data_IF_197922130055
#
_entry.id   IF_197922130055
#
_cell.length_a   1.000
_cell.length_b   1.000
_cell.length_c   1.000
_cell.angle_alpha   90.00
_cell.angle_beta   90.00
_cell.angle_gamma   90.00
#
_symmetry.space_group_name_H-M   'P 1'
#
loop_
_entity.id
_entity.type
_entity.pdbx_description
1 polymer ?
#
# COMPACT_ATOMS: atom_id res chain seq x y z
N UNK A 1 8.18 -14.53 5.14
CA UNK A 1 9.24 -15.72 4.47
C UNK A 1 8.23 -16.38 3.37
N UNK A 2 8.56 -15.90 2.19
CA UNK A 2 7.65 -16.77 0.79
C UNK A 2 8.04 -18.04 0.88
N UNK A 3 7.57 -19.11 0.49
CA UNK A 3 7.74 -20.20 -0.17
C UNK A 3 7.33 -20.43 -1.69
N UNK A 4 8.68 -20.67 -1.98
CA UNK A 4 8.66 -21.06 -3.71
C UNK A 4 8.75 -22.37 -3.94
N UNK A 5 8.49 -23.02 -4.93
CA UNK A 5 8.87 -24.56 -6.07
C UNK A 5 9.15 -24.01 -7.24
N UNK A 6 10.88 -24.46 -7.20
CA UNK A 6 11.58 -23.87 -8.62
C UNK A 6 11.50 -25.38 -9.56
N UNK A 7 11.64 -25.29 -10.72
CA UNK A 7 11.86 -26.13 -11.72
C UNK A 7 12.56 -25.27 -12.36
N UNK A 8 14.08 -25.77 -12.77
CA UNK A 8 14.81 -25.34 -13.79
C UNK A 8 15.45 -26.29 -14.45
N UNK A 9 15.79 -26.22 -15.80
CA UNK A 9 16.98 -27.45 -16.60
C UNK A 9 17.99 -26.99 -17.09
N UNK A 10 19.06 -27.32 -16.61
CA UNK A 10 20.75 -26.80 -16.03
C UNK A 10 21.32 -27.63 -17.34
N UNK A 11 20.67 -28.36 -18.80
CA UNK A 11 21.10 -28.87 -19.99
C UNK A 11 20.21 -29.04 -20.76
N UNK A 12 20.53 -28.07 -21.97
CA UNK A 12 19.75 -28.06 -23.07
C UNK A 12 18.88 -29.28 -23.38
N UNK A 13 18.56 -30.04 -22.66
CA UNK A 13 18.08 -31.07 -23.28
C UNK A 13 16.42 -30.94 -23.48
N UNK A 14 15.56 -31.38 -24.07
CA UNK A 14 14.03 -31.03 -24.56
C UNK A 14 13.75 -31.39 -23.60
N UNK A 15 12.72 -30.24 -23.28
CA UNK A 15 11.74 -30.44 -21.96
C UNK A 15 11.13 -31.15 -20.84
N UNK A 16 12.02 -30.93 -19.76
CA UNK A 16 12.07 -31.39 -18.73
C UNK A 16 10.43 -30.70 -18.02
N UNK A 17 9.73 -32.06 -17.73
CA UNK A 17 8.76 -31.39 -16.61
C UNK A 17 8.64 -31.88 -15.37
N UNK A 18 8.58 -31.21 -14.21
CA UNK A 18 8.54 -31.31 -12.84
C UNK A 18 7.00 -31.56 -12.53
N UNK A 19 6.63 -32.47 -11.61
CA UNK A 19 5.49 -33.03 -11.15
C UNK A 19 5.33 -32.57 -9.72
N UNK A 20 4.87 -31.91 -8.47
CA UNK A 20 5.06 -31.05 -7.24
C UNK A 20 3.30 -31.87 -6.77
N UNK A 21 3.77 -33.17 -6.76
CA UNK A 21 2.22 -33.40 -5.76
C UNK A 21 2.28 -33.22 -4.29
N UNK A 22 1.32 -33.17 -3.46
CA UNK A 22 1.39 -32.67 -2.09
C UNK A 22 2.34 -32.12 -1.37
N UNK A 23 2.19 -30.48 -1.60
CA UNK A 23 3.03 -29.40 -1.45
C UNK A 23 2.29 -28.92 0.00
N UNK A 24 2.57 -29.67 1.44
CA UNK A 24 2.73 -29.31 2.70
C UNK A 24 3.68 -28.01 2.85
N UNK A 25 3.15 -27.12 3.94
CA UNK A 25 3.69 -26.53 4.72
C UNK A 25 3.92 -26.60 6.11
N UNK A 26 4.70 -27.12 6.92
CA UNK A 26 4.44 -27.89 7.90
C UNK A 26 4.01 -26.61 9.22
N UNK A 27 4.75 -25.25 8.42
CA UNK A 27 4.63 -24.32 9.79
C UNK A 27 3.65 -23.63 9.42
N UNK A 28 3.12 -22.75 10.69
CA UNK A 28 1.86 -22.29 10.43
C UNK A 28 2.42 -20.97 9.95
N UNK A 29 1.93 -20.47 8.62
CA UNK A 29 2.47 -19.17 7.92
C UNK A 29 2.09 -18.16 9.51
N UNK A 30 3.48 -17.32 9.82
CA UNK A 30 2.77 -15.83 10.94
C UNK A 30 1.66 -15.15 10.17
N UNK A 31 0.68 -14.97 10.82
CA UNK A 31 -0.65 -14.49 10.82
C UNK A 31 0.01 -12.63 11.23
N UNK A 32 0.21 -12.35 9.50
CA UNK A 32 0.52 -10.89 9.07
C UNK A 32 -0.51 -9.78 9.10
N UNK A 33 -1.52 -10.37 9.26
CA UNK A 33 -2.60 -9.33 9.60
C UNK A 33 -2.64 -8.92 11.22
N UNK A 34 -1.80 -9.18 12.00
CA UNK A 34 -1.44 -8.60 13.48
C UNK A 34 -0.56 -7.87 13.50
N UNK A 35 0.28 -7.55 12.17
CA UNK A 35 1.00 -6.54 11.76
C UNK A 35 0.36 -4.86 11.27
N UNK A 36 -0.97 -5.03 10.84
CA UNK A 36 -1.61 -4.28 10.10
C UNK A 36 -1.84 -3.15 11.33
N UNK A 37 -1.82 -1.76 11.50
CA UNK A 37 -2.02 -1.37 12.94
C UNK A 37 -3.79 -0.36 12.46
N UNK A 38 -4.39 -1.88 12.77
CA UNK A 38 -6.32 -1.55 12.45
C UNK A 38 -6.52 -0.31 13.86
N UNK A 39 -7.23 0.53 13.77
CA UNK A 39 -7.92 1.51 14.69
C UNK A 39 -7.17 2.73 15.25
N UNK A 40 -5.93 2.39 14.30
CA UNK A 40 -4.63 3.63 14.60
C UNK A 40 -4.64 4.77 13.78
N UNK A 41 -4.43 5.84 14.29
CA UNK A 41 -4.04 6.58 13.46
C UNK A 41 -2.67 6.94 13.48
N UNK A 42 -2.13 6.84 11.96
CA UNK A 42 -0.87 6.64 11.10
C UNK A 42 -0.77 7.83 10.34
N UNK A 43 0.49 8.06 10.21
CA UNK A 43 1.54 8.80 9.35
C UNK A 43 1.54 7.51 8.19
N UNK A 44 2.16 7.83 6.97
CA UNK A 44 2.11 7.19 5.87
C UNK A 44 3.31 8.04 4.75
N UNK A 45 4.42 7.45 4.75
CA UNK A 45 5.91 8.11 4.07
C UNK A 45 5.89 7.64 2.95
N UNK A 46 6.40 8.08 1.97
CA UNK A 46 6.54 7.37 0.79
C UNK A 46 8.59 7.05 0.94
N UNK A 47 8.57 6.02 0.76
CA UNK A 47 10.11 5.32 1.19
C UNK A 47 11.18 5.88 -0.63
N UNK A 48 10.58 5.99 -1.59
CA UNK A 48 11.28 7.01 -2.85
C UNK A 48 11.39 8.19 -2.96
N UNK A 49 10.78 9.11 -1.06
CA UNK A 49 11.09 10.06 -2.01
C UNK A 49 10.89 11.17 -0.02
N UNK A 50 10.68 10.01 0.88
CA UNK A 50 10.72 10.63 1.91
C UNK A 50 9.51 11.11 2.72
N UNK A 51 9.00 11.54 1.26
CA UNK A 51 7.65 12.53 1.76
C UNK A 51 6.33 12.04 2.61
N UNK A 52 5.56 12.30 3.23
CA UNK A 52 4.64 12.09 3.70
C UNK A 52 3.38 11.93 3.02
N UNK A 53 2.54 10.87 2.42
CA UNK A 53 1.28 11.19 2.04
C UNK A 53 0.44 11.82 2.87
N UNK A 54 -0.20 13.13 2.02
CA UNK A 54 -1.46 14.23 3.00
C UNK A 54 -2.55 14.47 1.97
N UNK A 55 -3.67 14.60 2.38
CA UNK A 55 -4.54 15.03 2.13
C UNK A 55 -4.74 16.61 1.15
N UNK A 56 -5.58 16.98 0.67
CA UNK A 56 -5.75 18.30 -0.02
C UNK A 56 -7.07 18.31 0.20
N UNK A 57 -7.14 20.10 0.43
CA UNK A 57 -8.49 20.10 -0.11
C UNK A 57 -9.63 19.89 -0.93
N UNK A 58 -8.56 19.96 -2.05
CA UNK A 58 -9.25 19.49 -3.39
C UNK A 58 -9.56 17.91 -3.34
N UNK A 59 -9.47 17.31 -2.49
CA UNK A 59 -9.45 15.85 -2.61
C UNK A 59 -8.62 15.09 -2.90
N UNK A 60 -7.56 15.38 -3.41
CA UNK A 60 -6.31 14.73 -4.16
C UNK A 60 -5.29 14.36 -3.39
N UNK A 61 -5.14 13.01 -3.16
CA UNK A 61 -3.74 12.84 -2.22
C UNK A 61 -2.65 13.36 -3.17
N UNK A 62 -1.59 13.73 -2.35
CA UNK A 62 -0.48 14.18 -2.81
C UNK A 62 0.29 13.69 -1.78
N UNK A 63 2.20 13.64 -2.76
CA UNK A 63 3.30 13.68 -1.87
C UNK A 63 4.13 15.17 -2.08
N UNK A 64 4.32 16.04 -1.00
CA UNK A 64 4.62 17.12 -1.31
C UNK A 64 6.25 17.19 -0.42
N UNK A 65 7.10 17.35 -0.53
CA UNK A 65 8.08 18.54 0.62
C UNK A 65 7.07 19.58 1.33
N UNK A 66 6.83 18.76 2.47
CA UNK A 66 6.31 19.51 3.87
C UNK A 66 7.49 20.56 4.30
N UNK A 67 6.82 21.52 4.46
CA UNK A 67 8.20 22.81 5.09
C UNK A 67 7.88 22.06 6.07
N UNK A 68 9.28 22.36 7.67
CA UNK A 68 9.60 21.63 8.46
C UNK A 68 8.30 21.62 9.35
N UNK A 69 7.51 23.01 9.30
CA UNK A 69 6.52 22.95 10.13
C UNK A 69 4.78 22.17 10.10
N UNK A 70 5.25 21.69 8.92
CA UNK A 70 3.39 20.91 8.05
C UNK A 70 3.56 19.35 8.49
N UNK A 71 5.13 18.74 9.15
CA UNK A 71 4.89 17.67 9.28
C UNK A 71 4.14 16.79 10.66
N UNK A 72 3.28 17.39 11.35
CA UNK A 72 2.47 16.96 12.13
C UNK A 72 1.04 17.79 12.14
N UNK A 73 0.66 18.47 10.52
CA UNK A 73 -1.02 18.08 10.13
C UNK A 73 -1.29 17.51 10.22
N UNK A 74 -2.42 17.84 10.60
CA UNK A 74 -3.91 16.41 10.68
C UNK A 74 -4.00 16.09 9.00
N UNK A 75 -3.39 16.55 7.69
CA UNK A 75 -3.20 16.38 6.55
C UNK A 75 -2.90 15.02 6.56
N UNK A 76 -1.67 14.65 7.08
CA UNK A 76 -0.57 13.83 6.80
C UNK A 76 -1.25 12.28 7.73
N UNK A 77 -2.44 12.87 8.38
CA UNK A 77 -2.86 11.31 9.55
C UNK A 77 -4.07 10.96 8.92
N UNK A 78 -4.13 9.53 8.63
CA UNK A 78 -4.84 8.62 8.62
C UNK A 78 -5.37 7.44 9.49
N UNK A 79 -6.82 7.39 9.78
CA UNK A 79 -6.97 6.21 10.51
C UNK A 79 -7.06 4.84 9.61
N UNK A 80 -6.48 3.70 10.42
CA UNK A 80 -6.42 2.95 9.57
C UNK A 80 -7.82 1.74 9.67
N UNK A 81 -8.71 1.65 9.38
CA UNK A 81 -10.15 1.24 9.30
C UNK A 81 -10.18 -0.48 9.32
N UNK A 82 -10.57 -1.41 9.88
CA UNK A 82 -10.51 -2.97 9.23
C UNK A 82 -11.68 -3.06 8.63
N UNK A 83 -11.36 -4.00 7.80
CA UNK A 83 -12.42 -4.22 6.87
C UNK A 83 -12.66 -5.86 6.85
N UNK A 84 -11.89 -6.38 7.77
CA UNK A 84 -11.48 -8.10 7.74
C UNK A 84 -10.84 -8.58 6.79
N UNK A 85 -10.05 -9.98 6.76
CA UNK A 85 -9.12 -10.00 5.99
C UNK A 85 -8.01 -9.64 5.31
N UNK A 86 -8.08 -9.23 6.54
CA UNK A 86 -6.28 -8.26 5.72
C UNK A 86 -6.83 -7.03 4.78
N UNK A 87 -7.85 -6.54 4.84
CA UNK A 87 -8.58 -5.43 4.01
C UNK A 87 -8.30 -3.90 4.93
N UNK A 88 -8.48 -3.06 4.54
CA UNK A 88 -8.43 -1.51 5.34
C UNK A 88 -9.02 -0.87 4.39
N UNK A 89 -9.72 0.49 5.13
CA UNK A 89 -10.26 1.68 4.39
C UNK A 89 -9.01 2.41 5.01
N UNK A 90 -8.73 3.81 4.81
CA UNK A 90 -7.79 5.07 4.96
C UNK A 90 -9.09 5.97 4.99
N UNK A 91 -9.11 6.68 6.49
CA UNK A 91 -9.54 7.62 6.81
C UNK A 91 -8.77 8.92 7.08
N UNK A 92 -9.32 9.97 6.56
CA UNK A 92 -8.39 11.35 6.89
C UNK A 92 -8.85 11.73 8.25
N UNK A 93 -8.13 12.37 9.22
CA UNK A 93 -8.50 13.27 10.34
C UNK A 93 -9.58 14.18 9.80
N UNK A 94 -9.94 14.61 9.12
CA UNK A 94 -11.23 15.57 8.48
C UNK A 94 -12.05 14.53 8.30
N UNK A 95 -12.37 13.50 8.35
CA UNK A 95 -13.58 12.28 8.15
C UNK A 95 -13.60 11.71 6.43
N UNK A 96 -12.64 12.31 5.54
CA UNK A 96 -13.11 11.89 4.15
C UNK A 96 -12.18 10.56 4.10
N UNK A 97 -12.41 9.74 3.05
CA UNK A 97 -11.74 8.77 2.79
C UNK A 97 -11.16 8.37 1.64
N UNK A 98 -9.89 7.78 1.75
CA UNK A 98 -9.23 7.22 0.19
C UNK A 98 -10.09 6.63 -0.49
N UNK A 99 -10.59 6.92 -1.98
CA UNK A 99 -11.45 6.07 -2.36
C UNK A 99 -10.00 5.98 -4.24
N UNK A 100 -10.41 5.54 -5.10
CA UNK A 100 -9.77 5.12 -6.15
C UNK A 100 -10.85 6.10 -7.20
N UNK A 101 -10.64 6.65 -8.29
CA UNK A 101 -11.48 7.44 -9.24
C UNK A 101 -11.19 6.93 -10.38
N UNK A 102 -11.81 7.13 -11.48
CA UNK A 102 -11.69 5.82 -12.94
C UNK A 102 -12.04 4.33 -12.86
N UNK A 103 -11.76 3.57 -13.66
CA UNK A 103 -12.35 2.22 -14.21
C UNK A 103 -11.09 1.42 -15.02
N UNK A 104 -10.88 0.46 -14.80
CA UNK A 104 -9.52 -0.75 -15.44
C UNK A 104 -8.47 -0.89 -14.37
N UNK A 105 -7.27 -0.38 -15.15
CA UNK A 105 -5.83 -0.85 -14.21
C UNK A 105 -5.17 0.32 -13.80
N UNK A 106 -5.60 1.27 -13.77
CA UNK A 106 -5.56 2.43 -13.35
C UNK A 106 -6.20 3.74 -12.80
N UNK A 107 -5.79 3.91 -11.86
CA UNK A 107 -7.35 5.22 -10.97
C UNK A 107 -6.23 6.65 -10.55
N UNK A 108 -6.60 7.72 -10.49
CA UNK A 108 -6.45 8.43 -9.60
C UNK A 108 -6.75 7.97 -8.17
N UNK A 109 -6.18 8.26 -7.02
CA UNK A 109 -6.19 8.54 -5.36
C UNK A 109 -6.86 9.76 -5.35
N UNK A 110 -8.13 9.68 -4.78
CA UNK A 110 -8.81 11.06 -4.47
C UNK A 110 -9.56 10.50 -3.05
N UNK A 111 -10.22 11.99 -2.55
CA UNK A 111 -10.56 11.92 -1.47
C UNK A 111 -11.98 12.07 -1.36
N UNK A 112 -13.12 11.06 -0.31
CA UNK A 112 -14.23 11.88 -0.80
C UNK A 112 -15.08 11.27 0.32
N UNK A 113 -16.26 12.07 1.37
CA UNK A 113 -17.12 11.96 2.80
C UNK A 113 -18.07 10.88 2.26
N UNK A 114 -18.37 10.42 1.55
CA UNK A 114 -19.35 8.93 0.74
C UNK A 114 -18.60 7.78 1.59
N UNK A 115 -18.55 7.42 2.52
CA UNK A 115 -17.83 5.53 2.63
C UNK A 115 -18.33 4.46 2.61
N UNK A 116 -19.61 5.11 1.42
CA UNK A 116 -19.85 3.42 0.56
C UNK A 116 -18.83 3.38 -0.94
N UNK A 117 -18.17 4.74 -1.42
CA UNK A 117 -17.30 4.82 -2.04
C UNK A 117 -16.03 4.84 -1.90
N UNK A 118 -15.79 4.41 -0.08
CA UNK A 118 -14.37 4.16 0.23
C UNK A 118 -13.60 3.22 -0.83
N UNK A 119 -12.27 3.34 -0.90
CA UNK A 119 -11.61 2.01 -1.60
C UNK A 119 -11.45 1.76 -0.45
N UNK A 120 -11.50 -0.59 -0.44
CA UNK A 120 -11.08 -1.55 0.20
C UNK A 120 -9.63 -1.80 -0.26
N UNK A 121 -8.25 -1.49 0.21
CA UNK A 121 -7.10 -1.84 -0.12
C UNK A 121 -6.98 -3.11 1.17
N UNK A 122 -5.61 -4.05 0.31
CA UNK A 122 -5.05 -5.16 0.49
C UNK A 122 -4.01 -4.46 1.61
N UNK A 123 -4.06 -4.53 2.72
CA UNK A 123 -2.61 -4.13 3.05
C UNK A 123 -1.66 -5.43 3.06
N UNK A 124 -0.79 -5.30 2.35
CA UNK A 124 0.68 -6.02 2.25
C UNK A 124 1.53 -5.61 3.02
N UNK A 125 2.15 -6.53 4.23
CA UNK A 125 3.00 -5.80 4.98
C UNK A 125 4.44 -6.47 4.44
N UNK A 126 5.59 -5.60 4.33
CA UNK A 126 6.42 -5.61 3.78
C UNK A 126 7.86 -5.81 5.17
N UNK A 127 7.75 -5.76 5.98
CA UNK A 127 8.41 -5.54 7.26
C UNK A 127 8.53 -4.55 7.91
N UNK A 128 9.62 -4.28 8.81
CA UNK A 128 10.09 -3.13 9.52
C UNK A 128 9.54 -2.11 9.29
N UNK A 129 7.91 -2.08 9.98
CA UNK A 129 6.99 -1.25 9.54
C UNK A 129 6.41 -0.54 8.30
N UNK A 130 7.18 -1.27 7.20
CA UNK A 130 6.74 -1.07 5.64
C UNK A 130 5.57 -1.63 5.33
N UNK A 131 4.94 -1.02 4.36
CA UNK A 131 3.33 -1.77 3.64
C UNK A 131 3.66 -1.14 2.22
N UNK A 132 2.61 -1.71 1.57
CA UNK A 132 2.29 -1.24 0.29
C UNK A 132 0.14 -1.80 0.26
N UNK A 133 -0.05 -0.68 -0.17
CA UNK A 133 -1.88 -0.47 -0.47
C UNK A 133 -2.15 -1.09 -1.45
N UNK A 134 -2.72 -2.37 -2.09
CA UNK A 134 -3.08 -2.76 -3.31
C UNK A 134 -4.83 -2.40 -3.50
N UNK A 135 -4.65 -1.39 -4.28
CA UNK A 135 -6.53 -1.14 -4.75
C UNK A 135 -7.26 -2.81 -4.79
N UNK A 136 -8.31 -2.94 -4.56
CA UNK A 136 -8.92 -4.15 -5.32
C UNK A 136 -9.98 -3.86 -6.48
N UNK A 137 -10.28 -2.61 -6.61
CA UNK A 137 -10.92 -2.40 -7.86
C UNK A 137 -9.72 -2.10 -9.26
N UNK A 138 -8.62 -1.70 -9.09
CA UNK A 138 -7.59 -1.97 -10.19
C UNK A 138 -6.43 -2.84 -10.16
N UNK A 139 -7.00 -3.56 -9.24
CA UNK A 139 -5.72 -4.50 -8.94
C UNK A 139 -4.07 -4.37 -8.86
N UNK A 140 -4.04 -2.82 -8.98
CA UNK A 140 -2.90 -2.27 -8.57
C UNK A 140 -2.43 -1.34 -7.03
N UNK A 141 -0.68 -1.95 -7.36
CA UNK A 141 -0.71 -0.71 -5.98
C UNK A 141 -0.63 1.17 -6.23
N UNK A 142 -0.85 1.58 -5.10
CA UNK A 142 -0.96 2.75 -4.90
C UNK A 142 0.07 3.65 -5.02
N UNK A 143 0.84 4.46 -5.74
CA UNK A 143 2.19 4.82 -5.74
C UNK A 143 2.04 6.07 -6.56
N UNK A 144 3.50 6.81 -6.06
CA UNK A 144 4.01 8.26 -7.13
C UNK A 144 5.00 8.15 -7.36
N UNK A 145 4.87 8.52 -9.07
CA UNK A 145 6.07 8.69 -9.22
C UNK A 145 7.07 9.39 -9.04
N UNK A 146 7.83 9.77 -8.59
CA UNK A 146 8.56 10.42 -7.50
C UNK A 146 9.31 11.56 -8.20
N UNK A 147 9.48 11.48 -10.18
CA UNK A 147 9.96 12.55 -10.68
C UNK A 147 9.13 14.09 -11.46
N UNK A 148 8.13 13.47 -11.62
CA UNK A 148 6.96 13.83 -12.05
C UNK A 148 5.73 14.75 -10.37
N UNK A 149 5.97 15.18 -9.95
CA UNK A 149 5.10 15.29 -8.57
C UNK A 149 3.69 15.54 -9.00
N UNK A 150 3.05 14.15 -9.32
CA UNK A 150 1.62 13.80 -9.55
C UNK A 150 1.45 13.53 -8.19
N UNK A 151 0.01 13.91 -8.43
CA UNK A 151 -0.55 13.07 -7.42
C UNK A 151 -0.93 11.25 -7.20
N UNK A 152 -1.29 10.68 -6.10
CA UNK A 152 -1.24 9.59 -5.92
C UNK A 152 -1.93 8.54 -7.08
N UNK A 153 -1.59 7.30 -7.98
CA UNK A 153 -2.16 6.60 -9.01
C UNK A 153 -2.33 5.24 -8.12
N UNK A 154 -3.26 4.52 -8.84
CA UNK A 154 -2.98 3.22 -8.64
C UNK A 154 -3.36 2.41 -9.78
N UNK A 155 -1.86 2.69 -10.07
CA UNK A 155 -1.57 1.82 -11.29
C UNK A 155 0.12 0.78 -11.06
N UNK A 156 0.52 1.05 -10.15
CA UNK A 156 2.20 0.05 -9.86
C UNK A 156 1.88 -1.66 -9.95
N UNK A 157 2.14 -2.17 -10.39
CA UNK A 157 2.14 -3.68 -10.59
C UNK A 157 3.12 -4.16 -9.06
N UNK A 158 3.95 -3.62 -8.44
CA UNK A 158 4.65 -3.89 -7.23
C UNK A 158 6.10 -3.43 -6.88
N UNK A 159 6.87 -3.62 -6.12
CA UNK A 159 7.66 -2.83 -6.19
C UNK A 159 9.12 -3.40 -6.69
N UNK A 160 10.01 -2.09 -6.66
CA UNK A 160 11.02 -2.75 -7.74
C UNK A 160 12.13 -3.38 -6.46
N UNK A 161 13.65 -3.55 -6.98
CA UNK A 161 14.48 -4.36 -6.55
C UNK A 161 14.58 -2.93 -5.44
N UNK A 162 14.80 -1.77 -5.56
CA UNK A 162 15.37 -0.68 -4.96
C UNK A 162 14.11 -0.46 -3.68
N UNK A 163 12.73 -0.76 -4.17
CA UNK A 163 11.83 -0.05 -2.95
C UNK A 163 11.44 1.23 -3.79
N UNK A 164 12.00 1.90 -4.83
CA UNK A 164 11.96 3.50 -4.88
C UNK A 164 11.15 3.70 -5.76
N UNK A 165 10.29 2.86 -6.49
CA UNK A 165 9.08 3.15 -7.90
C UNK A 165 8.18 3.70 -7.22
N UNK A 166 8.02 4.26 -5.90
CA UNK A 166 6.73 4.84 -4.98
C UNK A 166 5.69 3.86 -4.70
N UNK A 167 5.89 2.91 -4.35
CA UNK A 167 5.02 1.83 -3.81
C UNK A 167 4.76 1.36 -2.45
N UNK A 168 6.32 1.78 -2.05
CA UNK A 168 6.15 0.90 -0.95
C UNK A 168 6.11 2.46 0.12
N UNK A 169 5.81 2.12 1.49
CA UNK A 169 5.34 3.18 2.92
C UNK A 169 5.45 2.85 3.63
N UNK A 170 6.57 3.75 4.61
CA UNK A 170 6.66 3.20 5.52
C UNK A 170 5.83 3.98 6.54
N UNK A 171 5.43 3.26 7.63
CA UNK A 171 4.33 3.65 8.81
C UNK A 171 4.50 4.07 9.97
N UNK A 172 4.15 5.18 10.75
CA UNK A 172 4.30 5.21 12.11
C UNK A 172 3.21 5.29 12.77
N UNK A 173 3.17 4.86 13.76
CA UNK A 173 1.74 5.48 14.86
C UNK A 173 1.96 7.08 14.94
N UNK A 174 0.70 7.88 15.35
CA UNK A 174 0.41 9.25 15.52
C UNK A 174 0.16 8.62 17.28
N UNK A 175 1.37 9.29 17.84
CA UNK A 175 0.54 9.24 19.29
C UNK A 175 -0.17 10.33 19.99
N UNK A 176 -1.80 9.94 20.25
CA UNK A 176 -3.08 11.24 20.55
C UNK A 176 -2.01 11.84 21.47
N UNK A 177 -1.71 13.29 21.39
CA UNK A 177 -1.50 14.33 22.28
C UNK A 177 -2.36 14.34 23.43
#
# INVERSE_FOLDING_TARGET
VRTALYAYNTHNMDGGYADFDDFIVDEPMADRSKNIPYGLTIRLTNLADGNPMFATPHGLMHSTTLHSNDGNSDRTQFVVIDKGNGKVNLQCVDGRYVYISGAGLSGDVRLTKDKDKAEDFVWQDMLGKQCMLLSLKTQRYICKHPADGSPYSADCQGPDADRKNGCVFEWEPVNPQ
#
